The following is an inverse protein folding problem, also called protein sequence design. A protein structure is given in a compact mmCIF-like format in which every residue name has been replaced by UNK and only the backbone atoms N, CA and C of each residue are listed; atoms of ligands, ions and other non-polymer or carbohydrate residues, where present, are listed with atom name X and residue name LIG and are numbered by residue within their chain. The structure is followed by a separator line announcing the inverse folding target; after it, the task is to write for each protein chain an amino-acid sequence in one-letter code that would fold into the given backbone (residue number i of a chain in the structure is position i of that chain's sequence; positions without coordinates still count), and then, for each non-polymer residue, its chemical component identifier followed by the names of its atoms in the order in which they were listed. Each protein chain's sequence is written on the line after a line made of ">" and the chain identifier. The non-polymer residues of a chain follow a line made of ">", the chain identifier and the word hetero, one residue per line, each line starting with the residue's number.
data_IF_213093409528
#
_entry.id   IF_213093409528
#
_cell.length_a   1.000
_cell.length_b   1.000
_cell.length_c   1.000
_cell.angle_alpha   90.00
_cell.angle_beta   90.00
_cell.angle_gamma   90.00
#
_symmetry.space_group_name_H-M   'P 1'
#
loop_
_entity.id
_entity.type
_entity.pdbx_description
1 polymer ?
#
# COMPACT_ATOMS: atom_id res chain seq x y z
N UNK A 1 44.15 -4.11 -34.04
CA UNK A 1 44.25 -5.13 -34.73
C UNK A 1 43.95 -6.96 -33.76
N UNK A 2 42.68 -6.89 -33.52
CA UNK A 2 42.06 -8.51 -33.18
C UNK A 2 41.15 -8.77 -33.64
N UNK A 3 40.95 -9.14 -34.26
CA UNK A 3 39.48 -9.97 -34.77
C UNK A 3 39.79 -11.24 -34.01
N UNK A 4 38.33 -11.93 -33.57
CA UNK A 4 38.17 -13.38 -33.45
C UNK A 4 36.10 -13.46 -33.10
N UNK A 5 35.77 -13.79 -34.21
CA UNK A 5 33.76 -14.36 -34.21
C UNK A 5 34.28 -16.01 -33.94
N UNK A 6 33.42 -16.18 -33.14
CA UNK A 6 32.50 -17.44 -33.14
C UNK A 6 31.31 -17.38 -32.22
N UNK A 7 30.24 -17.06 -33.46
CA UNK A 7 29.18 -18.34 -34.23
C UNK A 7 28.39 -18.81 -33.31
N UNK A 8 27.38 -19.60 -33.77
CA UNK A 8 26.61 -20.71 -33.59
C UNK A 8 25.59 -21.17 -32.38
N UNK A 9 24.69 -20.97 -33.11
CA UNK A 9 23.31 -21.56 -32.92
C UNK A 9 22.72 -22.91 -32.06
N UNK A 10 21.26 -22.96 -32.00
CA UNK A 10 20.36 -24.26 -31.84
C UNK A 10 20.64 -24.48 -29.97
N UNK A 11 19.18 -24.67 -29.71
CA UNK A 11 17.67 -24.71 -29.84
C UNK A 11 17.17 -24.70 -28.71
N UNK A 12 15.93 -25.52 -28.48
CA UNK A 12 14.84 -26.04 -29.32
C UNK A 12 12.88 -25.29 -29.45
N UNK A 13 12.21 -25.80 -30.15
CA UNK A 13 10.99 -25.66 -30.24
C UNK A 13 10.37 -26.15 -28.98
N UNK A 14 8.99 -25.78 -28.21
CA UNK A 14 8.15 -26.16 -27.26
C UNK A 14 6.67 -26.01 -27.98
N UNK A 15 6.62 -26.59 -28.71
CA UNK A 15 5.06 -26.66 -29.15
C UNK A 15 4.06 -27.62 -28.25
N UNK A 16 2.95 -27.28 -27.83
CA UNK A 16 1.84 -27.95 -27.52
C UNK A 16 0.91 -26.81 -27.17
N UNK A 17 -0.20 -26.77 -27.47
CA UNK A 17 -1.31 -28.22 -27.89
C UNK A 17 -2.75 -27.76 -27.68
N UNK A 18 -3.26 -27.51 -28.59
CA UNK A 18 -4.93 -27.00 -27.93
C UNK A 18 -5.54 -27.79 -27.63
N UNK A 19 -5.94 -28.42 -25.96
CA UNK A 19 -7.36 -28.25 -25.81
C UNK A 19 -9.01 -27.70 -25.75
N UNK A 20 -9.12 -28.24 -26.53
CA UNK A 20 -10.53 -28.28 -27.08
C UNK A 20 -11.97 -28.63 -26.07
N UNK A 21 -11.96 -28.12 -25.15
CA UNK A 21 -13.03 -28.64 -23.85
C UNK A 21 -13.90 -28.52 -24.78
N UNK A 22 -15.47 -29.19 -24.90
CA UNK A 22 -16.28 -29.38 -25.69
C UNK A 22 -17.54 -30.13 -24.71
N UNK A 23 -18.16 -29.31 -24.29
CA UNK A 23 -19.95 -29.59 -23.56
C UNK A 23 -19.68 -29.40 -22.27
N UNK A 24 -21.12 -29.12 -21.27
CA UNK A 24 -22.16 -29.53 -21.81
C UNK A 24 -22.98 -27.94 -21.41
N UNK A 25 -23.95 -28.06 -22.62
CA UNK A 25 -25.35 -27.45 -21.98
C UNK A 25 -25.91 -28.07 -20.86
N UNK A 26 -25.70 -27.51 -19.66
CA UNK A 26 -26.58 -27.77 -18.85
C UNK A 26 -27.74 -26.71 -18.59
N UNK A 27 -29.29 -27.82 -19.04
CA UNK A 27 -30.28 -27.67 -19.74
C UNK A 27 -30.85 -26.67 -18.08
N UNK A 28 -30.88 -25.29 -18.14
CA UNK A 28 -31.95 -24.55 -17.28
C UNK A 28 -33.37 -25.31 -16.74
N UNK A 29 -33.81 -25.63 -15.29
CA UNK A 29 -34.68 -25.69 -14.87
C UNK A 29 -35.70 -24.94 -14.96
N UNK A 30 -36.87 -24.92 -15.75
CA UNK A 30 -38.05 -24.34 -15.78
C UNK A 30 -38.41 -23.83 -14.58
N UNK A 31 -38.62 -22.33 -14.27
CA UNK A 31 -39.25 -21.99 -12.94
C UNK A 31 -40.51 -22.08 -13.01
N UNK A 32 -41.02 -22.88 -11.51
CA UNK A 32 -42.49 -23.01 -11.57
C UNK A 32 -42.85 -21.55 -11.02
N UNK A 33 -44.13 -21.06 -12.13
CA UNK A 33 -44.85 -19.63 -12.16
C UNK A 33 -45.49 -19.31 -10.84
N UNK A 34 -44.44 -18.46 -9.65
CA UNK A 34 -45.18 -18.03 -8.73
C UNK A 34 -45.99 -16.84 -8.92
N UNK A 35 -47.05 -16.90 -8.83
CA UNK A 35 -48.55 -16.46 -9.03
C UNK A 35 -48.41 -14.91 -8.64
N UNK A 36 -48.71 -13.96 -9.17
CA UNK A 36 -48.78 -12.48 -8.53
C UNK A 36 -49.35 -12.77 -6.86
N UNK A 37 -48.41 -12.51 -6.38
CA UNK A 37 -48.92 -11.89 -5.10
C UNK A 37 -49.04 -9.94 -4.95
N UNK A 38 -50.56 -10.05 -5.11
CA UNK A 38 -50.51 -8.38 -4.75
C UNK A 38 -49.63 -7.62 -3.54
N UNK A 39 -48.49 -7.59 -3.72
CA UNK A 39 -48.02 -6.59 -2.60
C UNK A 39 -48.60 -5.69 -2.62
N UNK A 40 -49.34 -5.52 -1.11
CA UNK A 40 -49.61 -4.40 -0.84
C UNK A 40 -48.86 -3.59 -0.16
N UNK A 41 -48.47 -2.48 -1.43
CA UNK A 41 -47.63 -1.30 -0.99
C UNK A 41 -47.67 -0.63 0.72
N UNK A 42 -47.66 -1.43 1.52
CA UNK A 42 -47.56 -1.15 3.09
C UNK A 42 -46.71 -0.17 3.27
N UNK A 43 -47.52 1.16 3.01
CA UNK A 43 -46.82 2.32 3.40
C UNK A 43 -45.87 3.00 4.24
N UNK A 44 -44.98 2.37 4.43
CA UNK A 44 -43.83 1.76 5.84
C UNK A 44 -44.05 3.79 5.90
N UNK A 45 -44.00 4.04 7.77
CA UNK A 45 -44.18 5.37 7.24
C UNK A 45 -42.66 5.56 7.08
N UNK A 46 -42.59 6.93 6.58
CA UNK A 46 -41.27 7.65 6.28
C UNK A 46 -40.92 8.09 7.61
N UNK A 47 -39.98 7.30 8.17
CA UNK A 47 -39.16 7.72 9.57
C UNK A 47 -38.26 8.97 8.88
N UNK A 48 -38.88 9.76 9.95
CA UNK A 48 -38.38 11.25 9.80
C UNK A 48 -36.90 11.07 10.46
N UNK A 49 -35.77 11.05 9.81
CA UNK A 49 -34.69 10.97 10.52
C UNK A 49 -34.52 11.57 11.84
N UNK A 50 -34.55 11.14 12.91
CA UNK A 50 -34.59 12.14 14.21
C UNK A 50 -33.57 12.57 14.34
N UNK A 51 -33.66 13.96 15.11
CA UNK A 51 -33.18 15.33 15.10
C UNK A 51 -31.35 14.71 15.32
N UNK A 52 -30.75 14.00 16.37
CA UNK A 52 -29.83 13.34 16.34
C UNK A 52 -29.06 12.32 15.21
N UNK A 53 -29.93 12.25 14.16
CA UNK A 53 -29.27 11.55 12.44
C UNK A 53 -28.88 12.86 11.74
N UNK A 54 -29.56 13.81 11.77
CA UNK A 54 -29.06 15.33 10.81
C UNK A 54 -28.14 15.30 11.79
N UNK A 55 -27.70 16.11 12.75
CA UNK A 55 -27.14 16.40 13.69
C UNK A 55 -25.59 15.86 13.19
N UNK A 56 -25.68 14.58 12.93
CA UNK A 56 -24.43 13.59 13.47
C UNK A 56 -23.77 13.44 11.45
N UNK A 57 -24.99 13.81 10.96
CA UNK A 57 -24.67 13.89 9.67
C UNK A 57 -23.98 15.01 9.21
N UNK A 58 -24.55 16.37 9.52
CA UNK A 58 -24.32 17.21 9.48
C UNK A 58 -22.59 17.68 9.90
N UNK A 59 -22.07 17.44 10.84
CA UNK A 59 -21.00 17.30 11.89
C UNK A 59 -20.23 16.25 10.97
N UNK A 60 -20.14 15.29 10.55
CA UNK A 60 -19.40 14.24 9.53
C UNK A 60 -19.19 14.73 8.16
N UNK A 61 -20.44 15.68 7.53
CA UNK A 61 -20.35 16.56 6.37
C UNK A 61 -19.06 17.51 6.53
N UNK A 62 -19.08 18.67 7.51
CA UNK A 62 -18.21 19.31 8.10
C UNK A 62 -16.79 18.76 7.98
N UNK A 63 -16.72 17.69 9.06
CA UNK A 63 -15.13 17.79 9.05
C UNK A 63 -14.26 17.20 7.57
N UNK A 64 -15.41 16.22 6.59
CA UNK A 64 -15.10 16.06 5.13
C UNK A 64 -14.81 17.39 4.86
N UNK A 65 -15.63 18.47 4.45
CA UNK A 65 -15.09 19.67 3.89
C UNK A 65 -13.91 19.90 4.56
N UNK A 66 -13.64 20.52 5.95
CA UNK A 66 -12.65 20.86 6.46
C UNK A 66 -11.33 20.17 6.30
N UNK A 67 -11.29 19.09 6.03
CA UNK A 67 -10.21 17.69 5.33
C UNK A 67 -10.18 18.28 3.74
N UNK A 68 -11.18 18.23 3.11
CA UNK A 68 -10.72 18.81 1.80
C UNK A 68 -9.90 19.96 2.01
N UNK A 69 -10.46 21.28 2.47
CA UNK A 69 -10.08 22.84 3.02
C UNK A 69 -8.57 22.52 3.30
N UNK A 70 -8.00 21.45 4.54
CA UNK A 70 -6.91 21.46 4.83
C UNK A 70 -6.08 20.48 3.71
N UNK A 71 -6.36 19.81 3.08
CA UNK A 71 -5.76 19.01 1.44
C UNK A 71 -5.71 20.04 0.98
N UNK A 72 -6.07 20.83 0.58
CA UNK A 72 -5.77 22.36 -0.33
C UNK A 72 -4.92 23.21 -0.04
N UNK A 73 -4.67 23.83 1.49
CA UNK A 73 -3.75 24.36 1.74
C UNK A 73 -2.60 23.60 2.55
N UNK A 74 -1.57 24.43 2.66
CA UNK A 74 -0.61 23.91 3.32
C UNK A 74 -0.49 24.06 4.96
N UNK A 75 -1.79 23.48 5.49
CA UNK A 75 -2.14 23.76 6.83
C UNK A 75 -1.86 21.92 7.33
N UNK A 76 -1.68 21.16 6.48
CA UNK A 76 -1.95 19.80 6.90
C UNK A 76 -0.63 19.33 7.49
N UNK A 77 -0.80 18.43 9.05
CA UNK A 77 0.00 18.00 9.82
C UNK A 77 0.07 16.26 9.72
N UNK A 78 1.14 15.81 10.22
CA UNK A 78 1.42 14.57 10.71
C UNK A 78 0.84 14.19 11.91
N UNK A 79 -0.09 15.20 12.72
CA UNK A 79 -0.97 15.11 13.92
C UNK A 79 -2.29 14.69 13.25
N UNK A 80 -2.93 15.10 11.86
CA UNK A 80 -4.27 15.12 11.66
C UNK A 80 -4.67 13.45 11.28
N UNK A 81 -4.35 12.93 12.22
CA UNK A 81 -4.76 11.38 12.55
C UNK A 81 -5.91 10.76 11.03
N UNK A 82 -7.71 12.17 11.45
CA UNK A 82 -8.23 11.91 10.54
C UNK A 82 -7.96 11.67 8.88
N UNK A 83 -6.77 12.31 8.30
CA UNK A 83 -5.86 12.32 7.01
C UNK A 83 -5.67 11.55 6.42
N UNK A 84 -4.94 10.64 7.40
CA UNK A 84 -4.18 8.89 7.44
C UNK A 84 -5.15 8.23 7.59
N UNK A 85 -6.44 8.27 8.75
CA UNK A 85 -7.50 7.19 8.28
C UNK A 85 -7.75 6.41 7.29
N UNK A 86 -7.70 6.95 6.44
CA UNK A 86 -7.87 6.57 4.73
C UNK A 86 -7.34 5.34 3.92
N UNK A 87 -6.23 5.31 4.96
CA UNK A 87 -5.16 4.24 4.87
C UNK A 87 -5.13 2.51 5.32
N UNK A 88 -4.91 1.42 4.80
CA UNK A 88 -5.25 0.53 5.72
C UNK A 88 -4.09 0.29 6.78
N UNK A 89 -4.65 -0.28 8.11
CA UNK A 89 -4.02 -0.49 9.20
C UNK A 89 -3.62 -2.12 9.30
N UNK A 90 -2.42 -2.09 9.78
CA UNK A 90 -1.49 -3.36 10.07
C UNK A 90 -2.37 -4.19 10.57
N UNK A 91 -2.53 -5.60 10.32
CA UNK A 91 -2.89 -6.54 11.58
C UNK A 91 -1.53 -6.45 12.43
N UNK A 92 -1.75 -7.26 13.56
CA UNK A 92 -0.41 -7.30 14.76
C UNK A 92 0.68 -8.39 13.99
N UNK A 93 0.22 -9.43 13.57
CA UNK A 93 1.37 -9.97 12.41
C UNK A 93 1.88 -9.56 11.36
N UNK A 94 1.10 -7.94 11.09
CA UNK A 94 2.12 -7.24 10.05
C UNK A 94 2.90 -6.56 10.99
N UNK A 95 2.43 -6.44 12.13
CA UNK A 95 3.57 -5.07 12.68
C UNK A 95 4.56 -6.36 13.70
N UNK A 96 4.51 -7.21 13.53
CA UNK A 96 5.63 -8.14 13.93
C UNK A 96 6.61 -7.81 12.72
N UNK A 97 6.12 -7.88 11.72
CA UNK A 97 7.10 -7.94 10.66
C UNK A 97 8.14 -6.48 10.50
N UNK A 98 7.90 -5.47 11.14
CA UNK A 98 8.43 -3.95 11.20
C UNK A 98 9.67 -4.17 11.63
N UNK A 99 10.41 -4.86 12.43
CA UNK A 99 11.69 -5.05 12.67
C UNK A 99 12.20 -5.31 11.36
N UNK A 100 12.18 -6.73 10.98
CA UNK A 100 12.69 -7.52 10.14
C UNK A 100 13.10 -6.36 8.69
N UNK A 101 11.66 -5.69 8.71
CA UNK A 101 11.21 -4.60 7.38
C UNK A 101 12.07 -3.61 7.43
N UNK A 102 12.08 -3.39 8.64
CA UNK A 102 12.81 -2.10 8.74
C UNK A 102 14.72 -2.25 9.35
N UNK A 103 15.40 -3.22 9.41
CA UNK A 103 16.63 -3.66 9.80
C UNK A 103 17.00 -4.14 8.29
N UNK A 104 16.28 -4.60 6.89
CA UNK A 104 16.46 -4.89 5.97
C UNK A 104 16.72 -3.61 4.84
N UNK A 105 15.32 -2.77 5.31
CA UNK A 105 15.64 -1.67 4.70
C UNK A 105 16.86 -0.69 5.29
N UNK A 106 17.46 -0.74 6.00
CA UNK A 106 18.70 0.19 6.19
C UNK A 106 19.67 -1.03 5.83
N UNK A 107 19.79 -1.75 5.91
CA UNK A 107 20.82 -2.26 5.81
C UNK A 107 20.50 -2.27 3.98
N UNK A 108 19.94 -2.41 3.14
CA UNK A 108 20.14 -2.16 2.12
C UNK A 108 20.43 -0.53 1.74
N UNK A 109 20.13 0.52 2.46
CA UNK A 109 20.25 2.29 2.53
C UNK A 109 21.96 2.24 3.00
N UNK A 110 22.42 1.19 3.75
CA UNK A 110 24.18 0.86 3.89
C UNK A 110 24.93 0.56 2.75
N UNK A 111 24.36 -0.66 2.19
CA UNK A 111 25.23 -1.22 0.73
C UNK A 111 24.79 -0.47 -0.44
N UNK A 112 24.18 0.80 -0.09
CA UNK A 112 23.82 2.14 -1.51
C UNK A 112 24.62 3.96 -1.21
N UNK A 113 24.95 4.29 -2.64
CA UNK A 113 25.49 5.77 -1.95
C UNK A 113 24.33 6.58 -1.17
N UNK A 114 23.15 6.55 -0.20
CA UNK A 114 22.81 7.29 0.56
C UNK A 114 23.06 6.44 1.80
N UNK A 115 24.16 5.88 1.97
CA UNK A 115 24.12 5.37 3.44
C UNK A 115 24.23 6.59 4.97
N UNK A 116 24.80 7.70 4.80
CA UNK A 116 24.83 8.70 5.69
C UNK A 116 23.73 8.96 5.96
N UNK A 117 22.68 8.77 4.88
CA UNK A 117 20.89 9.05 5.79
C UNK A 117 20.13 7.84 6.14
N UNK A 118 20.88 6.87 5.85
CA UNK A 118 20.00 5.72 6.11
C UNK A 118 19.66 5.65 7.67
N UNK A 119 20.35 6.03 8.73
CA UNK A 119 19.31 6.01 10.04
C UNK A 119 18.64 6.96 10.30
N UNK A 120 18.55 8.35 9.60
CA UNK A 120 17.68 9.24 9.23
C UNK A 120 16.48 8.73 8.87
N UNK A 121 16.03 8.11 7.66
CA UNK A 121 15.70 7.59 6.70
C UNK A 121 14.65 6.40 7.79
N UNK A 122 15.48 5.58 8.16
CA UNK A 122 15.08 4.67 9.03
C UNK A 122 13.75 5.00 9.82
N UNK A 123 14.59 5.98 10.86
CA UNK A 123 13.54 6.90 11.73
C UNK A 123 12.11 7.34 11.28
N UNK A 124 12.53 7.93 9.82
CA UNK A 124 11.30 8.59 9.50
C UNK A 124 10.06 7.18 8.96
N UNK A 125 10.93 6.35 8.60
CA UNK A 125 10.02 5.48 8.28
C UNK A 125 8.81 4.76 9.15
N UNK A 126 9.83 4.82 10.34
CA UNK A 126 9.22 3.65 11.56
C UNK A 126 8.69 4.58 12.44
N UNK A 127 8.65 6.11 11.99
CA UNK A 127 7.62 6.90 12.96
C UNK A 127 6.11 6.54 12.15
N UNK A 128 6.40 6.74 10.70
CA UNK A 128 5.08 7.01 9.86
C UNK A 128 4.08 5.12 10.06
N UNK A 129 4.87 4.05 10.34
CA UNK A 129 4.46 3.12 10.58
C UNK A 129 4.20 2.68 12.12
N UNK A 130 4.62 3.77 13.07
CA UNK A 130 4.26 3.15 14.70
C UNK A 130 3.26 4.41 14.83
N UNK A 131 3.25 5.35 14.18
CA UNK A 131 2.10 6.49 14.53
C UNK A 131 0.67 6.37 14.22
N UNK A 132 0.49 5.59 13.20
CA UNK A 132 -0.30 5.43 12.37
C UNK A 132 -0.86 4.28 11.71
N UNK A 133 -0.12 3.27 12.50
CA UNK A 133 -0.27 1.83 12.26
C UNK A 133 -0.51 1.28 11.00
N UNK A 134 0.47 1.80 9.46
CA UNK A 134 -0.22 1.68 8.43
C UNK A 134 1.00 0.26 7.99
N UNK A 135 -0.13 -0.59 7.52
CA UNK A 135 0.41 -1.82 6.19
C UNK A 135 1.45 -1.43 5.67
N UNK A 136 2.04 -2.06 5.22
CA UNK A 136 3.73 -1.89 4.22
C UNK A 136 2.72 -1.82 2.65
N UNK A 137 1.43 -2.31 2.52
CA UNK A 137 0.77 -1.79 1.02
C UNK A 137 0.05 -0.27 1.19
N UNK A 138 0.18 0.05 2.30
CA UNK A 138 -0.16 1.37 2.36
C UNK A 138 1.28 2.73 2.27
N UNK A 139 1.93 2.04 3.08
CA UNK A 139 3.55 2.93 2.90
C UNK A 139 3.98 2.78 1.33
N UNK A 140 4.21 1.64 0.58
CA UNK A 140 4.40 1.68 -0.80
C UNK A 140 3.36 2.48 -1.74
N UNK A 141 2.12 3.08 -1.47
CA UNK A 141 0.96 3.93 -1.69
C UNK A 141 1.72 4.90 -2.38
N UNK A 142 1.27 5.44 -3.63
CA UNK A 142 1.90 6.74 -4.33
C UNK A 142 0.80 7.67 -3.48
N UNK A 143 -0.51 7.69 -3.27
CA UNK A 143 -1.08 8.69 -2.13
C UNK A 143 -0.27 8.94 -1.50
N UNK A 144 -0.05 8.03 -0.19
CA UNK A 144 0.78 8.24 0.96
C UNK A 144 1.74 9.41 0.93
N UNK A 145 2.79 8.78 -0.31
CA UNK A 145 3.75 9.79 -0.49
C UNK A 145 3.15 11.10 -0.83
N UNK A 146 2.57 11.57 -1.44
CA UNK A 146 2.08 12.72 -1.60
C UNK A 146 0.93 13.41 -1.34
N UNK A 147 0.58 12.82 0.09
CA UNK A 147 0.22 13.26 1.50
C UNK A 147 1.02 13.78 2.64
N UNK A 148 2.17 13.05 2.62
CA UNK A 148 3.14 13.04 3.13
C UNK A 148 4.16 14.30 2.74
N UNK A 149 4.18 14.17 1.65
CA UNK A 149 4.83 15.89 1.31
C UNK A 149 4.38 16.72 1.31
N UNK A 150 3.30 16.90 1.61
CA UNK A 150 2.30 18.10 1.90
C UNK A 150 2.39 18.67 3.27
N UNK A 151 2.64 17.80 4.12
CA UNK A 151 2.57 17.86 5.53
C UNK A 151 3.48 19.27 6.30
N UNK A 152 3.06 19.75 6.63
CA UNK A 152 3.99 21.06 8.11
C UNK A 152 5.06 20.30 7.78
N UNK A 153 5.30 19.30 9.10
CA UNK A 153 6.63 18.90 9.09
C UNK A 153 7.82 18.45 8.25
N UNK A 154 6.82 18.05 7.07
CA UNK A 154 8.15 17.47 6.09
C UNK A 154 8.33 18.77 5.50
N UNK A 155 7.96 19.78 4.94
CA UNK A 155 8.44 20.89 4.53
C UNK A 155 8.99 21.59 5.50
N UNK A 156 9.13 22.21 6.88
CA UNK A 156 9.58 22.20 7.91
C UNK A 156 11.20 21.69 7.84
N UNK A 157 11.15 19.93 7.59
CA UNK A 157 12.51 19.31 7.81
C UNK A 157 12.61 18.77 6.74
N UNK A 158 13.05 19.83 5.68
CA UNK A 158 13.83 19.97 4.18
C UNK A 158 13.37 18.29 3.54
N UNK A 159 12.14 18.07 3.75
CA UNK A 159 11.46 16.68 2.58
C UNK A 159 11.88 15.80 3.68
N UNK A 160 12.50 15.79 4.71
CA UNK A 160 13.14 14.27 4.58
C UNK A 160 12.33 13.38 5.42
N UNK A 161 10.70 13.54 5.32
CA UNK A 161 9.54 12.31 5.98
C UNK A 161 9.62 11.86 4.54
N UNK A 162 8.99 12.84 3.56
CA UNK A 162 9.20 12.25 2.57
C UNK A 162 9.96 11.59 1.53
N UNK A 163 11.37 12.04 1.65
CA UNK A 163 12.73 11.44 1.29
C UNK A 163 12.57 10.15 1.53
N UNK A 164 12.87 9.95 2.81
CA UNK A 164 12.79 8.17 3.77
C UNK A 164 11.82 7.72 3.32
N UNK A 165 10.18 7.71 2.90
CA UNK A 165 9.29 7.08 2.76
C UNK A 165 9.61 6.52 1.13
N UNK A 166 9.92 7.78 0.53
CA UNK A 166 10.44 7.40 -0.93
C UNK A 166 11.29 6.34 -1.38
N UNK A 167 12.42 6.55 -0.28
CA UNK A 167 13.76 5.37 -0.13
C UNK A 167 13.11 3.90 -0.02
N UNK A 168 12.11 3.98 1.22
CA UNK A 168 11.11 3.16 1.71
C UNK A 168 10.57 2.02 0.21
N UNK A 169 9.80 2.98 -0.60
CA UNK A 169 9.12 2.49 -1.52
C UNK A 169 10.19 1.70 -2.77
N UNK A 170 11.37 2.50 -3.15
CA UNK A 170 12.35 2.08 -3.65
C UNK A 170 13.15 0.82 -3.54
N UNK A 171 12.97 0.81 -2.15
CA UNK A 171 13.41 -0.64 -1.96
C UNK A 171 12.81 -1.72 -1.87
N UNK A 172 11.14 -1.56 -1.44
CA UNK A 172 10.15 -3.00 -1.59
C UNK A 172 10.19 -2.91 -2.87
N UNK A 173 10.23 -1.72 -4.13
CA UNK A 173 10.14 -2.06 -5.49
C UNK A 173 11.54 -2.96 -5.84
N UNK A 174 12.90 -2.49 -5.62
CA UNK A 174 13.87 -3.37 -5.45
C UNK A 174 13.98 -4.53 -4.98
N UNK A 175 13.06 -5.07 -3.83
CA UNK A 175 12.73 -6.84 -3.83
C UNK A 175 11.70 -7.44 -4.36
N UNK A 176 11.03 -6.61 -5.46
CA UNK A 176 9.92 -7.54 -6.22
C UNK A 176 8.75 -7.52 -5.80
N UNK A 177 8.42 -6.15 -4.28
CA UNK A 177 7.74 -6.49 -3.96
C UNK A 177 7.67 -7.08 -1.92
N UNK A 178 6.24 -7.55 -1.63
CA UNK A 178 6.31 -8.14 -0.23
C UNK A 178 6.27 -9.96 0.11
N UNK A 179 6.60 -10.51 -1.34
CA UNK A 179 6.56 -11.93 -1.39
C UNK A 179 7.91 -12.59 -0.92
N UNK A 180 8.94 -11.92 -0.37
CA UNK A 180 10.42 -12.38 0.17
C UNK A 180 10.47 -11.80 2.09
N UNK A 181 10.84 -13.13 2.24
CA UNK A 181 10.81 -13.24 3.65
C UNK A 181 11.76 -11.85 4.18
N UNK A 182 11.58 -11.18 4.84
CA UNK A 182 12.44 -9.78 5.11
C UNK A 182 13.92 -10.29 6.03
N UNK A 183 13.67 -11.10 6.84
CA UNK A 183 14.89 -11.68 7.31
C UNK A 183 16.04 -12.27 6.26
N UNK A 184 15.78 -12.65 5.06
CA UNK A 184 16.91 -13.48 4.26
C UNK A 184 18.14 -12.50 3.66
N UNK A 185 17.85 -11.12 3.52
CA UNK A 185 18.77 -10.41 2.82
C UNK A 185 19.84 -9.95 3.33
N UNK A 186 19.67 -10.17 5.20
CA UNK A 186 21.26 -10.06 5.89
C UNK A 186 21.99 -11.10 5.25
N UNK A 187 21.72 -12.09 5.56
CA UNK A 187 22.65 -13.49 5.37
C UNK A 187 23.96 -13.13 3.43
N UNK A 188 22.87 -12.84 2.80
CA UNK A 188 24.02 -12.46 1.36
C UNK A 188 24.88 -11.24 1.55
N UNK A 189 24.87 -10.43 2.37
CA UNK A 189 25.79 -8.98 1.89
C UNK A 189 26.22 -9.05 3.26
N UNK A 190 26.97 -10.14 4.29
CA UNK A 190 27.99 -10.02 5.38
C UNK A 190 28.73 -11.32 5.39
N UNK A 191 29.46 -11.55 4.00
CA UNK A 191 30.68 -12.48 4.25
C UNK A 191 31.84 -12.17 4.84
N UNK A 192 32.53 -10.66 4.89
CA UNK A 192 33.55 -10.13 5.11
C UNK A 192 33.24 -8.87 5.92
N UNK A 193 33.38 -9.35 7.31
CA UNK A 193 33.78 -7.99 8.09
C UNK A 193 34.40 -8.65 9.53
N UNK A 194 35.39 -9.66 9.17
CA UNK A 194 36.41 -10.17 10.04
C UNK A 194 37.50 -10.37 9.62
N UNK A 195 37.85 -9.44 9.67
CA UNK A 195 40.09 -8.85 9.60
C UNK A 195 40.15 -7.21 10.22
#
# INVERSE_FOLDING_TARGET
>A
MAMRHLDREAAEEGRGGPEAGRREMEKQPEAPGFGKLKWQEEKQPKARPGRFSQERLEMKSRREEELRRKLASTDLSLEDAEAFAKFAKATDEQKEQYSDTLASFFAWMMAGSTSKSAANYMVQVKMLMERFQLDLQALVSQELLDLVKKTKENQKRNNIVGAGLKKFQDFVASRGGFSMPWEGAFAFLWPNLET
#
